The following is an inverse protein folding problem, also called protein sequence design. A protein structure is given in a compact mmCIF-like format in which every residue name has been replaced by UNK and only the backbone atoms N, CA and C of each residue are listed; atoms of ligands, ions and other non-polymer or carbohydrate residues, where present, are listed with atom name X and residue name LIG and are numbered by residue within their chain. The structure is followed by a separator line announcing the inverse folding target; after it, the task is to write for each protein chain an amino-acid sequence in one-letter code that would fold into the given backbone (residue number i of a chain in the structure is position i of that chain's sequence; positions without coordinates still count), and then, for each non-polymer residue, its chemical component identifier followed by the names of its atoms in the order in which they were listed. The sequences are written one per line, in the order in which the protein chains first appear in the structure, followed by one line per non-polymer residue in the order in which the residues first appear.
data_IF_664505378383
#
_entry.id   IF_664505378383
#
_cell.length_a   1.000
_cell.length_b   1.000
_cell.length_c   1.000
_cell.angle_alpha   90.00
_cell.angle_beta   90.00
_cell.angle_gamma   90.00
#
_symmetry.space_group_name_H-M   'P 1'
#
loop_
_entity.id
_entity.type
_entity.pdbx_description
1 polymer ?
#
# COMPACT_ATOMS: atom_id res chain seq x y z
N UNK A 1 8.38 36.62 -15.63
CA UNK A 1 7.71 36.19 -14.64
C UNK A 1 6.20 34.93 -14.53
N UNK A 2 5.32 35.29 -16.01
CA UNK A 2 4.47 34.30 -15.89
C UNK A 2 4.72 32.96 -16.80
N UNK A 3 5.92 32.73 -17.55
CA UNK A 3 6.50 31.74 -17.57
C UNK A 3 6.96 30.43 -16.81
N UNK A 4 6.89 31.11 -15.49
CA UNK A 4 7.36 30.11 -14.08
C UNK A 4 6.35 30.04 -13.52
N UNK A 5 5.14 30.30 -13.38
CA UNK A 5 3.92 30.43 -12.78
C UNK A 5 3.40 28.47 -12.89
N UNK A 6 2.94 27.67 -11.60
CA UNK A 6 2.50 27.01 -11.56
C UNK A 6 0.72 26.94 -12.01
N UNK A 7 0.51 28.00 -11.60
CA UNK A 7 -1.18 28.51 -11.35
C UNK A 7 -1.09 29.70 -12.11
N UNK A 8 -2.40 29.68 -13.41
CA UNK A 8 -2.71 30.90 -14.07
C UNK A 8 -4.18 31.26 -13.92
N UNK A 9 -4.33 32.28 -13.34
CA UNK A 9 -5.77 32.64 -13.22
C UNK A 9 -5.82 33.90 -14.71
N UNK A 10 -6.84 33.80 -15.56
CA UNK A 10 -7.22 34.15 -16.44
C UNK A 10 -8.85 35.27 -16.00
N UNK A 11 -8.40 36.15 -16.21
CA UNK A 11 -9.63 37.13 -16.36
C UNK A 11 -10.40 37.09 -17.17
N UNK A 12 -10.69 36.62 -18.46
CA UNK A 12 -11.03 36.66 -19.99
C UNK A 12 -12.79 36.56 -19.94
N UNK A 13 -13.77 36.85 -20.60
CA UNK A 13 -14.84 36.84 -21.00
C UNK A 13 -14.49 35.87 -22.51
N UNK A 14 -15.00 34.75 -22.60
CA UNK A 14 -15.23 33.74 -23.86
C UNK A 14 -14.59 32.55 -23.55
N UNK A 15 -14.32 31.44 -24.13
CA UNK A 15 -13.64 30.51 -24.76
C UNK A 15 -11.71 30.88 -24.95
N UNK A 16 -11.31 31.45 -24.44
CA UNK A 16 -9.98 32.04 -24.79
C UNK A 16 -9.11 30.83 -25.21
N UNK A 17 -8.15 30.17 -26.10
CA UNK A 17 -7.65 29.01 -26.38
C UNK A 17 -6.46 29.13 -25.36
N UNK A 18 -6.29 28.46 -24.87
CA UNK A 18 -5.19 27.92 -23.14
C UNK A 18 -3.30 28.80 -24.14
N UNK A 19 -2.97 29.85 -23.76
CA UNK A 19 -2.02 30.39 -24.20
C UNK A 19 -0.92 29.39 -24.88
N UNK A 20 -0.02 29.79 -25.77
CA UNK A 20 0.58 28.67 -26.07
C UNK A 20 2.35 28.93 -25.09
N UNK A 21 2.45 29.41 -24.07
CA UNK A 21 3.47 29.81 -23.31
C UNK A 21 3.12 28.78 -22.09
N UNK A 22 1.78 28.41 -21.75
CA UNK A 22 1.71 28.22 -20.27
C UNK A 22 2.49 26.38 -20.50
N UNK A 23 3.04 26.61 -19.58
CA UNK A 23 4.00 25.21 -19.56
C UNK A 23 3.34 24.29 -18.91
N UNK A 24 3.51 22.46 -20.01
CA UNK A 24 3.07 21.98 -19.25
C UNK A 24 2.81 21.49 -18.10
N UNK A 25 1.71 21.21 -17.55
CA UNK A 25 1.59 20.51 -15.97
C UNK A 25 0.86 22.01 -14.93
N UNK A 26 0.90 23.17 -15.68
CA UNK A 26 0.30 24.20 -14.79
C UNK A 26 -1.52 24.20 -15.34
N UNK A 27 -1.52 24.70 -13.80
CA UNK A 27 -3.45 24.84 -13.47
C UNK A 27 -3.55 26.24 -14.54
N UNK A 28 -4.72 26.31 -15.09
CA UNK A 28 -5.37 27.07 -15.53
C UNK A 28 -7.00 27.54 -15.25
N UNK A 29 -6.97 28.89 -14.39
CA UNK A 29 -8.26 28.72 -13.49
C UNK A 29 -8.69 30.17 -14.10
N UNK A 30 -10.21 29.50 -15.19
CA UNK A 30 -10.68 30.81 -15.71
C UNK A 30 -11.81 31.70 -14.68
N UNK A 31 -11.76 32.77 -14.71
CA UNK A 31 -12.33 33.43 -13.45
C UNK A 31 -13.40 34.70 -14.48
N UNK A 32 -13.33 34.66 -15.83
CA UNK A 32 -13.90 36.09 -16.28
C UNK A 32 -15.61 35.56 -15.78
N UNK A 33 -16.45 36.69 -16.27
CA UNK A 33 -17.67 36.14 -16.28
C UNK A 33 -18.37 35.35 -17.04
N UNK A 34 -19.16 34.38 -16.17
CA UNK A 34 -19.72 33.28 -16.40
C UNK A 34 -21.23 33.83 -17.31
N UNK A 35 -21.38 34.31 -18.42
CA UNK A 35 -21.92 34.34 -19.03
C UNK A 35 -22.26 33.43 -20.49
N UNK A 36 -22.66 32.16 -19.81
CA UNK A 36 -23.27 31.16 -20.57
C UNK A 36 -24.55 32.05 -21.12
N UNK A 37 -24.84 32.29 -22.47
CA UNK A 37 -25.84 32.50 -22.87
C UNK A 37 -26.05 30.34 -23.12
N UNK A 38 -27.03 30.29 -22.35
CA UNK A 38 -27.86 29.02 -22.55
C UNK A 38 -28.97 29.62 -23.92
N UNK A 39 -29.09 28.64 -24.70
CA UNK A 39 -30.03 28.79 -25.87
C UNK A 39 -31.42 28.69 -25.06
N UNK A 40 -31.84 29.89 -25.14
CA UNK A 40 -33.76 29.67 -24.98
C UNK A 40 -34.36 30.09 -26.34
N UNK A 41 -34.55 28.63 -26.68
CA UNK A 41 -35.15 28.79 -27.48
C UNK A 41 -36.55 29.62 -28.03
N UNK A 42 -36.17 30.29 -29.36
CA UNK A 42 -37.13 31.37 -30.16
C UNK A 42 -37.86 31.86 -29.30
N UNK A 43 -38.29 33.26 -29.22
CA UNK A 43 -39.44 34.13 -29.19
C UNK A 43 -39.06 34.76 -27.26
N UNK A 44 -38.23 35.38 -26.92
CA UNK A 44 -37.86 36.29 -26.12
C UNK A 44 -37.11 37.37 -26.56
N UNK A 45 -37.50 38.27 -26.31
CA UNK A 45 -36.36 40.12 -26.42
C UNK A 45 -35.18 39.55 -25.48
N UNK A 46 -34.04 39.12 -26.34
CA UNK A 46 -32.60 39.48 -24.82
C UNK A 46 -32.62 41.05 -24.81
N UNK A 47 -32.58 41.41 -23.33
CA UNK A 47 -32.56 42.07 -22.46
C UNK A 47 -31.29 42.26 -22.62
N UNK A 48 -30.18 42.77 -23.23
CA UNK A 48 -29.00 42.67 -22.80
C UNK A 48 -28.79 43.60 -22.04
N UNK A 49 -28.48 43.01 -20.68
CA UNK A 49 -28.54 43.78 -18.95
C UNK A 49 -26.94 44.13 -19.74
N UNK A 50 -26.40 45.57 -19.93
CA UNK A 50 -25.07 46.00 -19.99
C UNK A 50 -25.04 46.29 -18.34
N UNK A 51 -24.33 45.09 -18.24
CA UNK A 51 -23.16 45.01 -16.92
C UNK A 51 -22.66 45.66 -16.94
N UNK A 52 -22.67 47.21 -16.16
CA UNK A 52 -22.00 48.32 -15.84
C UNK A 52 -20.48 48.68 -16.66
N UNK A 53 -19.84 48.79 -17.45
CA UNK A 53 -18.43 48.76 -17.74
C UNK A 53 -17.77 48.89 -15.94
N UNK A 54 -17.25 47.69 -16.10
CA UNK A 54 -16.32 47.47 -14.11
C UNK A 54 -17.12 46.79 -13.73
N UNK A 55 -18.23 46.09 -13.75
CA UNK A 55 -18.73 45.13 -12.91
C UNK A 55 -18.43 44.04 -13.23
N UNK A 56 -18.48 43.68 -13.85
CA UNK A 56 -18.05 42.49 -14.93
C UNK A 56 -16.88 42.08 -14.59
N UNK A 57 -15.56 42.95 -14.11
CA UNK A 57 -14.07 43.29 -13.85
C UNK A 57 -13.99 43.11 -12.72
N UNK A 58 -14.67 43.66 -11.63
CA UNK A 58 -14.71 43.99 -10.46
C UNK A 58 -15.82 42.41 -9.92
N UNK A 59 -16.12 41.70 -10.50
CA UNK A 59 -16.78 40.68 -10.34
C UNK A 59 -15.55 39.05 -10.48
N UNK A 60 -14.72 39.45 -11.44
CA UNK A 60 -13.34 38.92 -12.28
C UNK A 60 -12.38 38.71 -11.17
N UNK A 61 -12.04 40.29 -10.63
CA UNK A 61 -11.11 40.86 -9.86
C UNK A 61 -11.33 39.62 -8.10
N UNK A 62 -12.11 39.89 -7.94
CA UNK A 62 -12.98 39.72 -6.43
C UNK A 62 -12.80 37.54 -6.93
N UNK A 63 -13.08 36.76 -7.88
CA UNK A 63 -12.87 35.66 -8.08
C UNK A 63 -11.43 35.03 -7.98
N UNK A 64 -10.54 36.42 -8.82
CA UNK A 64 -9.33 35.71 -8.85
C UNK A 64 -8.52 36.18 -7.48
N UNK A 65 -8.83 37.21 -6.57
CA UNK A 65 -8.49 37.25 -5.25
C UNK A 65 -9.20 36.32 -3.98
N UNK A 66 -10.14 35.27 -4.61
CA UNK A 66 -10.64 34.26 -3.95
C UNK A 66 -10.30 32.74 -4.46
N UNK A 67 -9.73 32.91 -5.08
CA UNK A 67 -8.70 31.63 -5.76
C UNK A 67 -7.40 32.12 -5.52
N UNK A 68 -7.35 33.01 -5.46
CA UNK A 68 -5.29 33.45 -4.81
C UNK A 68 -5.51 32.92 -3.57
N UNK A 69 -6.40 33.45 -2.68
CA UNK A 69 -6.38 33.42 -0.88
C UNK A 69 -6.73 31.97 -0.58
N UNK A 70 -7.74 31.14 -1.99
CA UNK A 70 -8.24 29.71 -1.50
C UNK A 70 -6.61 29.22 -1.76
N UNK A 71 -5.59 29.42 -3.02
CA UNK A 71 -4.71 28.30 -3.08
C UNK A 71 -3.69 28.70 -2.12
N UNK A 72 -3.63 29.99 -1.78
CA UNK A 72 -2.65 30.09 -0.26
C UNK A 72 -3.48 29.41 1.10
N UNK A 73 -4.38 29.31 1.46
CA UNK A 73 -4.58 28.52 2.65
C UNK A 73 -4.07 27.28 2.18
N UNK A 74 -5.05 26.21 1.05
CA UNK A 74 -4.71 25.25 0.69
C UNK A 74 -3.02 25.10 0.56
N UNK A 75 -2.48 25.82 0.20
CA UNK A 75 -0.72 25.72 0.21
C UNK A 75 -0.16 25.62 1.64
N UNK A 76 -0.73 26.62 2.42
CA UNK A 76 -0.19 26.79 4.33
C UNK A 76 -1.12 25.45 4.73
N UNK A 77 -1.99 24.25 4.43
CA UNK A 77 -2.76 23.05 4.63
C UNK A 77 -2.27 21.61 4.71
N UNK A 78 -1.15 22.58 3.36
CA UNK A 78 -0.30 21.18 2.99
C UNK A 78 1.09 20.93 3.73
N UNK A 79 1.54 22.17 4.20
CA UNK A 79 2.79 22.56 5.11
C UNK A 79 2.55 21.53 6.35
N UNK A 80 3.87 21.00 7.09
CA UNK A 80 3.83 20.37 8.39
C UNK A 80 3.18 21.68 9.16
N UNK A 81 3.07 20.70 10.48
CA UNK A 81 2.56 21.55 11.66
C UNK A 81 2.53 20.67 12.62
N UNK A 82 2.90 21.75 13.70
CA UNK A 82 3.18 21.03 15.36
C UNK A 82 2.12 20.20 15.16
N UNK A 83 2.30 19.17 16.36
CA UNK A 83 1.12 18.52 16.71
C UNK A 83 0.11 19.33 18.01
N UNK A 84 -0.89 18.68 17.78
CA UNK A 84 -1.70 19.29 19.05
C UNK A 84 -2.87 18.30 19.87
N UNK A 85 -1.76 17.15 19.83
CA UNK A 85 -2.48 15.67 20.16
C UNK A 85 -3.21 16.07 21.79
N UNK A 86 -4.00 15.62 22.12
CA UNK A 86 -4.64 15.41 23.70
C UNK A 86 -4.36 14.22 24.05
N UNK A 87 -3.60 14.10 25.19
CA UNK A 87 -3.39 12.55 25.46
C UNK A 87 -4.83 12.49 26.51
N UNK A 88 -5.09 10.72 26.03
CA UNK A 88 -5.80 9.97 26.71
C UNK A 88 -5.52 9.58 28.44
N UNK A 89 -6.35 10.25 29.24
CA UNK A 89 -6.34 9.66 30.77
C UNK A 89 -6.26 8.24 30.96
N UNK A 90 -5.05 7.46 31.72
CA UNK A 90 -5.18 6.56 32.15
C UNK A 90 -5.69 6.64 33.75
N UNK A 91 -6.91 4.84 33.59
CA UNK A 91 -7.13 4.92 35.39
C UNK A 91 -6.72 3.43 35.86
N UNK A 92 -5.22 3.35 35.80
CA UNK A 92 -4.93 2.12 36.29
C UNK A 92 -5.47 1.56 37.74
N UNK A 93 -5.92 0.39 38.05
CA UNK A 93 -6.87 -0.21 38.94
C UNK A 93 -5.38 -0.88 39.26
N UNK A 94 -5.50 -1.27 40.45
CA UNK A 94 -5.01 -2.22 41.45
C UNK A 94 -5.58 -3.32 42.19
N UNK A 95 -5.74 -4.63 42.27
CA UNK A 95 -5.02 -5.10 41.11
C UNK A 95 -4.90 -5.35 39.88
N UNK A 96 -3.87 -5.21 38.96
CA UNK A 96 -3.58 -5.10 37.68
C UNK A 96 -4.83 -5.84 36.96
N UNK A 97 -5.93 -5.72 36.02
CA UNK A 97 -6.89 -6.59 35.30
C UNK A 97 -5.97 -7.12 34.27
N UNK A 98 -6.80 -8.13 33.41
CA UNK A 98 -6.23 -8.87 32.25
C UNK A 98 -6.06 -7.74 31.10
N UNK A 99 -5.09 -8.05 29.91
CA UNK A 99 -4.84 -6.75 29.28
C UNK A 99 -5.94 -6.69 28.28
N UNK A 100 -6.86 -8.01 28.27
CA UNK A 100 -8.16 -7.63 27.32
C UNK A 100 -9.15 -6.49 27.53
N UNK A 101 -8.97 -6.94 29.47
CA UNK A 101 -9.94 -6.13 29.98
C UNK A 101 -9.80 -5.02 29.81
N UNK A 102 -8.20 -4.41 30.30
CA UNK A 102 -7.45 -2.95 30.22
C UNK A 102 -8.29 -2.51 28.84
N UNK A 103 -7.74 -2.99 27.45
CA UNK A 103 -8.14 -2.79 26.50
C UNK A 103 -9.33 -2.71 26.27
N UNK A 104 -10.62 -3.19 26.68
CA UNK A 104 -11.99 -3.15 26.65
C UNK A 104 -12.34 -1.73 27.60
N UNK A 105 -11.59 -2.07 28.86
CA UNK A 105 -12.12 -0.69 29.54
C UNK A 105 -11.46 1.02 29.20
N UNK A 106 -10.46 0.92 27.92
CA UNK A 106 -10.22 2.43 27.53
C UNK A 106 -11.48 2.46 26.43
N UNK A 107 -11.94 3.42 26.51
CA UNK A 107 -12.48 4.42 24.92
C UNK A 107 -11.10 4.62 23.90
N UNK A 108 -10.84 4.09 22.65
CA UNK A 108 -9.87 5.52 21.83
C UNK A 108 -10.84 6.34 21.72
N UNK A 109 -9.78 7.31 20.70
CA UNK A 109 -10.03 8.46 20.22
C UNK A 109 -10.92 8.10 18.46
N UNK A 110 -11.92 8.95 18.23
CA UNK A 110 -12.20 8.53 17.32
C UNK A 110 -10.73 8.84 16.24
N UNK A 111 -10.55 8.11 15.63
CA UNK A 111 -9.42 8.15 14.24
C UNK A 111 -9.01 9.25 13.57
N UNK A 112 -10.03 9.74 12.83
CA UNK A 112 -9.98 11.29 12.46
C UNK A 112 -9.90 12.45 13.34
N UNK A 113 -9.91 12.62 14.54
CA UNK A 113 -9.47 12.93 15.85
C UNK A 113 -7.95 13.06 15.85
N UNK A 114 -7.78 11.62 16.03
CA UNK A 114 -6.01 11.64 15.97
C UNK A 114 -5.38 12.15 14.46
N UNK A 115 -5.62 11.62 13.32
CA UNK A 115 -5.06 11.73 12.60
C UNK A 115 -4.91 13.58 12.14
N UNK A 116 -6.24 14.12 12.44
CA UNK A 116 -6.12 15.57 12.50
C UNK A 116 -5.05 16.05 13.51
N UNK A 117 -5.22 15.77 14.80
CA UNK A 117 -4.31 16.04 16.23
C UNK A 117 -2.84 16.01 15.59
N UNK A 118 -2.62 14.61 14.62
CA UNK A 118 -0.94 14.77 14.30
C UNK A 118 -0.63 14.97 12.67
N UNK A 119 -1.51 15.93 12.51
CA UNK A 119 -1.19 16.49 11.64
C UNK A 119 -1.71 16.12 9.97
N UNK A 120 -2.62 14.31 9.85
CA UNK A 120 -2.52 14.03 8.33
C UNK A 120 -3.92 14.81 8.09
N UNK A 121 -3.85 14.95 6.62
CA UNK A 121 -4.84 15.73 5.83
C UNK A 121 -6.32 14.30 5.71
N UNK A 122 -7.38 14.70 5.61
CA UNK A 122 -8.83 14.16 5.21
C UNK A 122 -8.29 12.86 3.97
N UNK A 123 -7.98 13.66 2.96
CA UNK A 123 -7.07 12.97 1.68
C UNK A 123 -6.64 11.89 2.25
N UNK A 124 -5.89 11.99 2.94
CA UNK A 124 -4.64 10.96 3.10
C UNK A 124 -4.81 9.63 3.68
N UNK A 125 -6.35 9.98 4.99
CA UNK A 125 -7.02 8.91 5.64
C UNK A 125 -7.94 8.18 4.75
N UNK A 126 -7.63 6.52 5.23
CA UNK A 126 -9.00 5.57 4.59
C UNK A 126 -9.63 5.12 5.86
N UNK A 127 -10.79 5.36 6.20
CA UNK A 127 -11.25 4.76 7.93
C UNK A 127 -11.63 3.85 7.69
N UNK A 128 -11.20 2.44 8.91
CA UNK A 128 -11.81 1.43 8.90
C UNK A 128 -12.22 1.04 9.87
N UNK A 129 -13.43 1.41 10.26
CA UNK A 129 -14.58 1.93 11.45
C UNK A 129 -13.90 3.48 12.05
N UNK A 130 -14.17 3.37 13.66
CA UNK A 130 -14.29 4.26 13.93
C UNK A 130 -12.25 4.80 14.73
N UNK A 131 -11.84 3.44 15.00
CA UNK A 131 -10.57 3.44 15.77
C UNK A 131 -9.13 3.25 14.75
N UNK A 132 -9.49 2.42 13.90
CA UNK A 132 -8.42 2.31 12.76
C UNK A 132 -8.28 2.95 11.54
N UNK A 133 -7.73 3.03 10.77
CA UNK A 133 -7.56 4.05 9.10
C UNK A 133 -5.82 3.50 8.37
N UNK A 134 -5.88 3.17 7.29
CA UNK A 134 -4.65 3.12 6.09
C UNK A 134 -4.60 5.11 6.24
N UNK A 135 -3.09 5.14 6.21
CA UNK A 135 -2.90 6.19 5.71
C UNK A 135 -1.64 5.96 4.18
N UNK A 136 -2.23 6.76 3.79
CA UNK A 136 -1.54 7.00 2.38
C UNK A 136 -0.10 7.16 1.96
N UNK A 137 0.33 6.78 0.90
CA UNK A 137 1.91 7.05 0.59
C UNK A 137 1.71 9.10 0.20
N UNK A 138 0.81 9.38 -0.31
CA UNK A 138 0.75 10.83 -1.10
C UNK A 138 1.21 11.76 0.23
N UNK A 139 0.92 11.58 1.54
CA UNK A 139 2.09 12.16 2.22
C UNK A 139 3.77 12.24 2.56
N UNK A 140 3.79 10.98 1.61
CA UNK A 140 6.08 11.02 1.52
C UNK A 140 5.72 12.07 0.89
N UNK A 141 5.57 12.13 -0.16
CA UNK A 141 5.48 13.35 -1.74
C UNK A 141 5.29 15.05 -0.51
N UNK A 142 4.29 14.87 0.10
CA UNK A 142 3.44 16.21 0.40
C UNK A 142 4.91 16.96 1.53
N UNK A 143 5.04 15.97 2.69
CA UNK A 143 6.46 16.23 3.31
C UNK A 143 7.78 15.70 3.13
N UNK A 144 7.84 15.87 1.65
CA UNK A 144 9.33 15.65 1.08
C UNK A 144 10.50 16.66 1.68
N UNK A 145 10.20 17.59 2.13
CA UNK A 145 11.01 18.66 2.67
C UNK A 145 11.15 18.89 4.09
N UNK A 146 9.96 18.46 4.79
CA UNK A 146 10.17 18.26 6.49
C UNK A 146 11.46 17.22 6.67
N UNK A 147 12.45 17.65 7.38
CA UNK A 147 13.46 16.71 7.99
C UNK A 147 13.04 15.94 8.86
N UNK A 148 13.79 14.47 8.62
CA UNK A 148 13.11 13.58 9.52
C UNK A 148 13.18 13.10 11.08
N UNK A 149 12.39 13.14 11.73
CA UNK A 149 12.48 12.97 13.66
C UNK A 149 14.10 11.90 13.56
N UNK A 150 13.76 11.65 14.58
CA UNK A 150 15.13 10.58 15.42
C UNK A 150 14.51 9.41 15.28
N UNK A 151 15.09 8.13 14.84
CA UNK A 151 14.86 7.09 14.85
C UNK A 151 15.18 6.08 16.09
N UNK A 152 14.50 5.68 16.96
CA UNK A 152 14.50 4.66 17.92
C UNK A 152 14.51 3.31 18.13
N UNK A 153 15.42 2.32 18.02
CA UNK A 153 15.45 1.45 17.70
C UNK A 153 15.29 0.31 19.21
N UNK A 154 14.49 -0.40 19.72
CA UNK A 154 14.30 -1.11 20.76
C UNK A 154 14.42 -2.25 20.52
N UNK A 155 15.68 -2.70 20.66
CA UNK A 155 15.51 -4.46 20.96
C UNK A 155 15.83 -5.09 22.11
N UNK A 156 15.96 -6.56 22.04
CA UNK A 156 16.40 -7.35 23.38
C UNK A 156 17.05 -8.13 23.27
N UNK A 157 17.31 -8.43 24.49
CA UNK A 157 18.23 -10.17 24.90
C UNK A 157 18.09 -11.22 24.05
N UNK A 158 18.57 -11.99 24.23
CA UNK A 158 18.25 -13.34 23.30
C UNK A 158 17.07 -13.62 24.26
N UNK A 159 15.42 -14.12 23.59
CA UNK A 159 14.41 -14.54 23.63
C UNK A 159 15.08 -15.89 25.59
N UNK A 160 14.12 -15.65 26.67
CA UNK A 160 13.99 -16.61 26.99
C UNK A 160 12.55 -16.77 27.72
N UNK A 161 12.46 -18.34 28.36
CA UNK A 161 10.76 -18.36 28.94
C UNK A 161 10.69 -17.65 29.28
N UNK A 162 10.96 -16.45 30.45
CA UNK A 162 10.45 -15.01 31.12
C UNK A 162 9.59 -14.48 30.61
N UNK A 163 10.07 -14.34 29.12
CA UNK A 163 9.11 -13.03 28.61
C UNK A 163 10.28 -11.40 28.93
N UNK A 164 10.58 -10.55 27.98
CA UNK A 164 11.94 -9.90 28.10
C UNK A 164 10.56 -8.50 28.06
N UNK A 165 9.40 -8.80 27.43
CA UNK A 165 8.27 -7.24 27.36
C UNK A 165 8.76 -6.77 26.38
N UNK A 166 9.60 -7.16 25.73
CA UNK A 166 9.88 -5.82 23.88
C UNK A 166 8.70 -4.66 23.81
N UNK A 167 8.03 -5.09 23.40
CA UNK A 167 6.49 -4.43 23.06
C UNK A 167 6.27 -4.15 24.11
N UNK A 168 5.90 -4.53 25.20
CA UNK A 168 5.65 -3.45 26.68
C UNK A 168 6.39 -2.13 26.58
N UNK A 169 7.93 -2.38 26.73
CA UNK A 169 8.63 -1.42 26.52
C UNK A 169 8.94 -0.37 25.38
N UNK A 170 8.59 -1.12 24.52
CA UNK A 170 8.53 -0.11 23.14
C UNK A 170 6.73 0.83 23.57
N UNK A 171 5.62 0.03 23.75
CA UNK A 171 4.41 0.80 23.80
C UNK A 171 4.84 2.35 24.85
N UNK A 172 5.09 1.83 26.11
CA UNK A 172 5.56 2.60 27.20
C UNK A 172 6.93 3.91 26.81
N UNK A 173 7.98 3.49 26.15
CA UNK A 173 8.29 4.39 25.94
C UNK A 173 8.26 5.81 24.77
N UNK A 174 6.71 5.16 24.20
CA UNK A 174 5.89 6.21 23.32
C UNK A 174 4.99 6.74 23.73
N UNK A 175 4.43 6.06 25.24
CA UNK A 175 3.39 7.07 25.92
C UNK A 175 4.23 7.91 26.65
N UNK A 176 5.46 7.54 27.55
CA UNK A 176 6.35 8.51 27.97
C UNK A 176 6.81 9.44 27.32
N UNK A 177 6.89 9.60 26.24
CA UNK A 177 7.08 10.57 25.24
C UNK A 177 6.01 11.35 24.76
N UNK A 178 5.05 10.84 24.25
CA UNK A 178 4.00 11.90 23.91
C UNK A 178 3.10 11.77 24.95
N UNK A 179 2.53 11.20 25.81
CA UNK A 179 1.78 11.36 26.79
C UNK A 179 2.26 12.19 28.27
N UNK A 180 3.28 11.78 28.48
CA UNK A 180 4.10 12.50 29.56
C UNK A 180 4.76 13.75 29.31
N UNK A 181 5.69 13.76 28.37
CA UNK A 181 6.53 14.87 27.99
C UNK A 181 6.10 15.33 27.02
N UNK A 182 5.13 15.48 26.26
CA UNK A 182 4.61 16.16 25.15
C UNK A 182 5.19 16.50 24.31
N UNK A 183 6.38 15.44 23.72
CA UNK A 183 7.32 15.17 22.76
C UNK A 183 6.19 14.00 21.58
N UNK A 184 6.33 15.05 20.54
CA UNK A 184 5.75 14.04 18.99
C UNK A 184 6.46 12.79 19.13
N UNK A 185 5.63 11.85 19.32
CA UNK A 185 5.87 10.47 18.88
C UNK A 185 5.25 9.40 18.43
N UNK A 186 6.10 8.37 17.65
CA UNK A 186 5.20 7.63 16.85
C UNK A 186 5.67 5.95 16.89
N UNK A 187 4.58 4.72 17.62
CA UNK A 187 5.37 3.26 17.79
C UNK A 187 5.16 3.09 15.77
N UNK A 188 5.51 2.21 15.40
CA UNK A 188 5.82 1.19 13.83
C UNK A 188 5.89 -0.09 15.20
N UNK A 189 5.04 -1.25 14.57
CA UNK A 189 4.93 -2.58 15.03
C UNK A 189 4.93 -3.24 13.92
N UNK A 190 4.87 -4.61 14.12
CA UNK A 190 4.49 -5.69 12.90
C UNK A 190 3.00 -5.75 13.29
N UNK A 191 2.40 -6.22 12.48
CA UNK A 191 0.81 -7.03 12.41
C UNK A 191 1.33 -8.14 12.72
N UNK A 192 0.59 -9.02 13.88
CA UNK A 192 0.51 -10.07 14.44
C UNK A 192 -0.11 -11.18 13.10
N UNK A 193 0.15 -12.33 13.40
CA UNK A 193 0.01 -13.35 12.32
C UNK A 193 -1.85 -13.97 13.67
N UNK A 194 -3.22 -13.94 12.41
CA UNK A 194 -4.57 -14.79 13.35
C UNK A 194 -3.71 -15.60 14.07
N UNK A 195 -2.85 -16.66 13.62
CA UNK A 195 -2.83 -18.39 13.10
C UNK A 195 -2.58 -18.70 14.85
N UNK A 196 -1.71 -17.41 15.60
CA UNK A 196 -1.43 -17.58 17.02
C UNK A 196 -2.48 -17.43 18.15
N UNK A 197 -3.09 -16.10 17.39
CA UNK A 197 -4.29 -16.18 18.59
C UNK A 197 -5.19 -16.86 18.99
N UNK A 198 -5.71 -18.14 17.91
CA UNK A 198 -6.42 -19.09 18.66
C UNK A 198 -5.61 -20.46 19.06
N UNK A 199 -4.40 -19.96 19.22
CA UNK A 199 -3.76 -21.10 19.88
C UNK A 199 -2.95 -20.75 21.19
N UNK A 200 -1.96 -20.47 21.40
CA UNK A 200 -1.12 -20.21 22.59
C UNK A 200 -0.66 -18.88 23.51
N UNK A 201 -1.08 -17.85 21.78
CA UNK A 201 -0.47 -16.50 22.10
C UNK A 201 -1.79 -15.32 21.21
N UNK A 202 -2.86 -15.38 22.09
CA UNK A 202 -3.76 -14.05 21.82
C UNK A 202 -3.41 -12.58 22.75
N UNK A 203 -1.81 -12.71 22.92
CA UNK A 203 -1.76 -11.62 23.37
C UNK A 203 -1.69 -9.91 22.89
N UNK A 204 -1.63 -8.95 24.18
CA UNK A 204 -1.76 -7.57 23.61
C UNK A 204 -0.86 -7.07 22.91
N UNK A 205 -0.70 -6.19 21.77
CA UNK A 205 0.25 -5.05 21.20
C UNK A 205 0.97 -4.61 22.38
N UNK A 206 1.68 -5.20 23.34
CA UNK A 206 2.33 -4.44 24.51
C UNK A 206 2.08 -5.50 25.84
N UNK A 207 1.57 -5.00 26.62
CA UNK A 207 0.89 -5.35 28.17
C UNK A 207 0.20 -4.64 29.48
N UNK A 208 -0.30 -5.01 29.87
CA UNK A 208 -0.77 -4.23 31.08
C UNK A 208 -1.41 -2.52 30.80
N UNK A 209 -0.78 -1.66 31.12
CA UNK A 209 -1.67 -0.37 30.47
C UNK A 209 -0.09 0.54 29.71
N UNK A 210 0.47 -0.52 29.04
CA UNK A 210 1.13 0.04 27.95
C UNK A 210 1.17 -0.67 26.49
N UNK A 211 -0.42 -0.52 25.74
CA UNK A 211 -0.86 -1.36 25.25
C UNK A 211 -1.70 -0.25 24.24
N UNK A 212 -1.46 -0.96 22.46
CA UNK A 212 -2.33 -0.50 21.37
C UNK A 212 -3.62 -1.42 21.27
N UNK A 213 -4.72 -0.39 21.31
CA UNK A 213 -6.04 -0.43 21.34
C UNK A 213 -7.26 0.19 20.15
N UNK A 214 -8.03 -0.36 19.59
CA UNK A 214 -8.80 -2.35 20.52
C UNK A 214 -7.59 -3.02 19.97
N UNK A 215 -7.45 -3.92 21.57
CA UNK A 215 -6.81 -5.21 20.91
C UNK A 215 -7.44 -6.45 20.35
N UNK A 216 -8.88 -6.74 19.95
CA UNK A 216 -8.83 -7.50 19.44
C UNK A 216 -8.97 -7.01 18.06
N UNK A 217 -9.03 -6.49 17.01
CA UNK A 217 -8.97 -5.55 15.97
C UNK A 217 -7.63 -5.75 15.53
N UNK A 218 -6.70 -5.56 16.73
CA UNK A 218 -5.46 -5.88 16.03
C UNK A 218 -5.02 -6.99 16.27
N UNK A 219 -5.36 -8.20 16.92
CA UNK A 219 -4.92 -9.79 17.06
C UNK A 219 -5.68 -10.40 15.45
N UNK A 220 -7.10 -10.18 15.39
CA UNK A 220 -7.85 -10.65 14.25
C UNK A 220 -6.96 -10.04 12.77
N UNK A 221 -8.33 -9.92 11.94
CA UNK A 221 -8.30 -8.81 10.93
C UNK A 221 -7.60 -7.97 10.38
N UNK A 222 -7.58 -7.36 11.24
CA UNK A 222 -7.05 -5.78 10.80
C UNK A 222 -7.89 -4.51 10.05
N UNK A 223 -6.94 -4.44 8.60
CA UNK A 223 -7.91 -3.64 7.80
C UNK A 223 -7.12 -4.96 6.47
N UNK A 224 -6.71 -6.28 6.96
CA UNK A 224 -7.05 -7.41 5.56
C UNK A 224 -5.62 -7.71 4.58
N UNK A 225 -4.63 -7.15 5.35
CA UNK A 225 -3.41 -6.94 4.99
C UNK A 225 -2.73 -8.66 4.68
N UNK A 226 -2.78 -9.12 5.50
CA UNK A 226 -2.15 -10.57 5.89
C UNK A 226 -3.53 -11.29 4.34
N UNK A 227 -4.61 -11.01 4.49
CA UNK A 227 -5.48 -11.51 3.71
C UNK A 227 -5.01 -11.62 2.19
N UNK A 228 -4.86 -10.15 1.87
CA UNK A 228 -4.41 -9.86 0.47
C UNK A 228 -3.09 -10.30 0.02
N UNK A 229 -2.28 -10.74 1.16
CA UNK A 229 -0.80 -10.88 1.23
C UNK A 229 -1.37 -13.12 0.72
N UNK A 230 -2.22 -13.69 1.48
CA UNK A 230 -2.71 -14.78 1.36
C UNK A 230 -2.88 -14.93 0.09
N UNK A 231 -4.00 -14.25 -0.23
CA UNK A 231 -4.45 -14.21 -1.45
C UNK A 231 -3.38 -14.08 -3.05
N UNK A 232 -2.69 -13.01 -3.06
CA UNK A 232 -1.61 -12.94 -3.45
C UNK A 232 -0.49 -13.92 -3.79
N UNK A 233 -0.14 -14.73 -2.90
CA UNK A 233 0.76 -15.79 -2.74
C UNK A 233 0.41 -17.18 -3.46
N UNK A 234 -1.40 -17.60 -3.61
CA UNK A 234 -2.00 -18.29 -3.65
C UNK A 234 -2.12 -18.14 -4.80
N UNK A 235 -2.18 -17.14 -5.28
CA UNK A 235 -2.65 -17.01 -6.86
C UNK A 235 -1.05 -16.95 -7.49
N UNK A 236 -0.11 -16.85 -7.32
CA UNK A 236 1.13 -17.29 -7.92
C UNK A 236 1.23 -19.05 -7.75
N UNK A 237 0.82 -19.67 -6.70
CA UNK A 237 0.77 -20.97 -6.45
C UNK A 237 0.29 -21.74 -7.69
N UNK A 238 -1.69 -20.91 -7.71
CA UNK A 238 -2.20 -21.55 -8.57
C UNK A 238 -1.73 -21.51 -10.16
N UNK A 239 -1.09 -19.89 -10.52
CA UNK A 239 -0.14 -20.04 -11.94
C UNK A 239 0.62 -21.04 -12.02
N UNK A 240 1.59 -21.26 -11.13
CA UNK A 240 2.55 -22.34 -11.49
C UNK A 240 2.18 -23.55 -11.72
N UNK A 241 1.01 -24.13 -10.95
CA UNK A 241 0.11 -25.29 -10.96
C UNK A 241 -0.56 -25.21 -12.23
N UNK A 242 -0.91 -24.07 -12.76
CA UNK A 242 -2.16 -23.75 -14.03
C UNK A 242 -1.12 -23.55 -15.37
N UNK A 243 0.08 -23.22 -15.08
CA UNK A 243 1.60 -23.19 -16.48
C UNK A 243 1.45 -24.31 -16.47
N UNK A 244 2.18 -25.31 -15.92
CA UNK A 244 2.30 -26.65 -15.75
C UNK A 244 1.28 -27.35 -16.67
N UNK A 245 0.30 -27.61 -16.01
CA UNK A 245 -0.83 -28.42 -16.71
C UNK A 245 -0.73 -27.74 -18.63
N UNK A 246 -0.85 -26.31 -18.55
CA UNK A 246 -1.54 -25.45 -19.56
C UNK A 246 -0.07 -25.94 -20.44
N UNK A 247 0.76 -26.01 -20.47
CA UNK A 247 2.06 -26.28 -21.04
C UNK A 247 2.16 -27.91 -21.27
N UNK A 248 2.12 -28.69 -20.50
CA UNK A 248 1.43 -30.49 -20.89
C UNK A 248 0.97 -30.48 -21.98
N UNK A 249 -0.14 -29.91 -21.97
CA UNK A 249 -1.34 -30.54 -22.37
C UNK A 249 -1.90 -29.69 -24.01
N UNK A 250 -0.56 -28.11 -23.72
CA UNK A 250 -1.44 -27.82 -25.43
C UNK A 250 -0.29 -27.26 -26.09
N UNK A 251 -0.66 -27.45 -27.26
CA UNK A 251 0.73 -26.82 -28.47
C UNK A 251 1.27 -25.20 -28.19
N UNK A 252 2.42 -25.47 -29.34
CA UNK A 252 2.91 -24.01 -28.73
C UNK A 252 2.29 -22.78 -29.29
N UNK A 253 1.42 -23.38 -30.35
CA UNK A 253 0.77 -22.17 -31.40
C UNK A 253 -0.72 -21.42 -30.31
N UNK A 254 -1.09 -22.31 -29.68
CA UNK A 254 -2.38 -22.25 -28.70
C UNK A 254 -1.77 -21.52 -27.62
N UNK A 255 -0.66 -21.92 -27.10
CA UNK A 255 -0.13 -20.89 -25.68
C UNK A 255 0.43 -19.62 -26.13
N UNK A 256 1.13 -19.75 -27.40
CA UNK A 256 1.41 -18.20 -28.28
C UNK A 256 0.06 -17.26 -28.31
N UNK A 257 -0.95 -17.87 -28.57
CA UNK A 257 -2.04 -17.15 -29.07
C UNK A 257 -2.70 -16.37 -27.58
N UNK A 258 -2.89 -17.10 -26.63
CA UNK A 258 -3.26 -16.87 -25.32
C UNK A 258 -2.40 -16.26 -24.62
N UNK A 259 -0.89 -16.26 -24.46
CA UNK A 259 -0.19 -15.10 -24.00
C UNK A 259 -0.14 -14.09 -25.46
N UNK A 260 0.24 -14.10 -25.80
CA UNK A 260 -0.26 -12.49 -26.87
C UNK A 260 -1.18 -12.93 -27.97
N UNK A 261 -2.56 -12.06 -27.27
CA UNK A 261 -3.65 -11.96 -27.69
C UNK A 261 -3.63 -11.33 -28.86
N UNK A 262 -4.38 -11.35 -30.00
CA UNK A 262 -4.58 -10.33 -31.03
C UNK A 262 -5.99 -9.38 -30.68
N UNK A 263 -5.77 -8.18 -30.21
CA UNK A 263 -6.50 -6.74 -29.55
C UNK A 263 -6.38 -5.71 -30.67
N UNK A 264 -7.61 -5.52 -31.46
CA UNK A 264 -8.05 -5.05 -32.64
C UNK A 264 -7.46 -5.06 -33.80
N UNK A 265 -7.01 -5.93 -34.02
CA UNK A 265 -6.21 -6.66 -35.14
C UNK A 265 -4.86 -7.09 -35.05
N UNK A 266 -4.41 -6.43 -33.76
CA UNK A 266 -2.52 -6.08 -33.72
C UNK A 266 -2.15 -7.17 -32.25
N UNK A 267 -1.29 -7.54 -32.30
CA UNK A 267 -0.48 -8.64 -31.43
C UNK A 267 0.61 -7.65 -31.45
N UNK A 268 0.59 -7.75 -29.95
CA UNK A 268 2.01 -6.63 -29.36
C UNK A 268 2.37 -7.62 -28.09
N UNK A 269 3.68 -7.38 -27.94
CA UNK A 269 4.36 -8.06 -26.64
C UNK A 269 4.17 -7.05 -25.58
N UNK A 270 3.59 -7.37 -24.16
CA UNK A 270 3.80 -6.34 -23.19
C UNK A 270 5.14 -6.44 -23.06
N UNK A 271 5.02 -5.35 -21.87
CA UNK A 271 6.63 -5.02 -20.94
C UNK A 271 6.95 -5.83 -21.05
N UNK A 272 6.63 -7.05 -19.90
CA UNK A 272 7.01 -8.24 -19.27
C UNK A 272 7.46 -9.06 -20.34
N UNK A 273 6.72 -9.41 -21.46
CA UNK A 273 7.17 -10.56 -22.25
C UNK A 273 8.31 -9.44 -23.00
N UNK A 274 8.67 -8.96 -23.14
CA UNK A 274 10.09 -8.36 -23.47
C UNK A 274 11.07 -8.37 -22.99
N UNK A 275 11.03 -8.59 -21.37
CA UNK A 275 12.14 -8.41 -20.84
C UNK A 275 12.21 -10.22 -20.72
N UNK A 276 11.11 -10.95 -21.07
CA UNK A 276 11.30 -12.36 -20.92
C UNK A 276 11.66 -12.83 -21.88
N UNK A 277 11.68 -12.20 -23.35
CA UNK A 277 12.41 -12.17 -24.92
C UNK A 277 13.81 -12.08 -24.91
N UNK A 278 14.62 -10.89 -24.23
CA UNK A 278 15.68 -10.28 -23.70
C UNK A 278 16.34 -11.36 -22.87
N UNK A 279 15.58 -12.04 -21.97
CA UNK A 279 16.80 -13.13 -21.16
C UNK A 279 16.97 -13.98 -21.95
N UNK A 280 15.99 -14.58 -22.77
CA UNK A 280 16.34 -15.72 -23.83
C UNK A 280 17.18 -15.51 -24.80
N UNK A 281 17.85 -14.43 -25.17
CA UNK A 281 18.73 -13.79 -26.03
C UNK A 281 17.90 -13.65 -27.68
N UNK A 282 16.59 -13.34 -27.78
CA UNK A 282 15.98 -12.65 -28.48
C UNK A 282 15.85 -11.25 -28.65
N UNK A 283 16.34 -10.52 -29.41
CA UNK A 283 16.13 -8.86 -29.81
C UNK A 283 14.93 -8.80 -30.73
N UNK A 284 13.69 -9.52 -30.80
CA UNK A 284 12.60 -9.21 -31.69
C UNK A 284 11.74 -8.44 -30.91
N UNK A 285 11.11 -7.64 -31.60
CA UNK A 285 9.87 -6.92 -30.55
C UNK A 285 8.75 -7.31 -31.79
N UNK A 286 8.53 -7.70 -32.40
CA UNK A 286 7.10 -8.01 -33.59
C UNK A 286 7.12 -9.42 -33.08
N UNK A 287 5.93 -9.91 -32.74
CA UNK A 287 5.43 -11.25 -32.41
C UNK A 287 5.54 -11.97 -33.63
N UNK A 288 5.40 -11.79 -35.01
CA UNK A 288 4.94 -12.42 -36.13
C UNK A 288 6.50 -12.51 -36.73
N UNK A 289 7.38 -11.72 -36.29
CA UNK A 289 8.92 -12.37 -36.74
C UNK A 289 9.86 -13.32 -36.26
N UNK A 290 8.75 -13.55 -34.51
CA UNK A 290 9.44 -15.03 -34.06
C UNK A 290 9.25 -16.43 -35.24
N UNK A 291 10.63 -16.87 -34.82
CA UNK A 291 10.63 -18.38 -35.24
C UNK A 291 9.75 -19.45 -35.25
N UNK A 292 9.55 -20.12 -35.16
CA UNK A 292 8.98 -21.44 -34.19
C UNK A 292 9.86 -21.94 -33.36
N UNK A 293 11.10 -21.87 -33.42
CA UNK A 293 11.94 -22.65 -32.51
C UNK A 293 12.36 -21.42 -30.72
N UNK A 294 11.90 -20.19 -31.41
CA UNK A 294 11.64 -18.44 -30.52
C UNK A 294 10.10 -18.62 -29.73
N UNK A 295 9.19 -18.92 -30.59
CA UNK A 295 8.02 -19.08 -29.95
C UNK A 295 7.90 -20.56 -29.27
N UNK A 296 8.60 -21.43 -29.40
CA UNK A 296 8.43 -22.41 -28.42
C UNK A 296 9.03 -21.89 -27.33
N UNK A 297 10.60 -21.96 -27.02
CA UNK A 297 11.38 -20.85 -26.57
C UNK A 297 11.00 -20.31 -25.37
N UNK A 298 10.11 -19.35 -25.61
CA UNK A 298 9.09 -17.53 -25.57
C UNK A 298 8.09 -18.64 -24.67
N UNK A 299 7.26 -19.76 -25.06
CA UNK A 299 5.89 -19.96 -24.31
C UNK A 299 6.29 -20.93 -23.70
N UNK A 300 7.17 -21.81 -23.94
CA UNK A 300 7.51 -22.51 -22.63
C UNK A 300 8.89 -22.29 -21.29
N UNK A 301 7.91 -22.05 -20.04
CA UNK A 301 8.57 -22.09 -18.77
C UNK A 301 9.52 -23.36 -18.76
N UNK A 302 8.75 -24.57 -19.25
CA UNK A 302 9.50 -25.97 -19.14
C UNK A 302 9.60 -25.93 -17.16
N UNK A 303 8.90 -25.68 -16.36
CA UNK A 303 9.30 -25.46 -15.16
C UNK A 303 9.31 -27.41 -14.49
N UNK A 304 10.61 -27.33 -13.76
CA UNK A 304 11.01 -28.68 -13.05
C UNK A 304 10.10 -28.90 -11.88
N UNK A 305 8.94 -29.98 -12.20
CA UNK A 305 7.90 -30.34 -10.57
C UNK A 305 8.78 -30.40 -9.36
N UNK A 306 9.94 -31.04 -9.82
CA UNK A 306 11.07 -31.29 -7.98
C UNK A 306 11.39 -30.21 -7.88
N UNK A 307 11.47 -28.86 -8.41
CA UNK A 307 12.38 -27.68 -7.97
C UNK A 307 11.15 -26.91 -7.99
N UNK A 308 9.95 -26.81 -8.01
CA UNK A 308 8.96 -25.79 -7.44
C UNK A 308 9.21 -25.22 -6.18
N UNK A 309 9.84 -24.01 -5.88
CA UNK A 309 10.11 -23.48 -4.33
C UNK A 309 8.42 -22.65 -3.86
N UNK A 310 8.25 -22.56 -4.46
CA UNK A 310 6.75 -21.42 -4.50
C UNK A 310 6.03 -22.60 -3.56
N UNK A 311 5.52 -22.31 -2.56
CA UNK A 311 3.94 -22.89 -1.62
C UNK A 311 3.07 -22.09 -1.22
N UNK A 312 2.00 -22.88 -1.17
CA UNK A 312 0.65 -21.87 -0.48
C UNK A 312 0.60 -21.57 0.85
N UNK A 313 -0.32 -20.59 1.35
CA UNK A 313 -0.21 -20.36 2.68
C UNK A 313 -1.19 -19.48 2.99
N UNK A 314 -1.79 -20.19 4.43
CA UNK A 314 -2.92 -19.72 5.29
C UNK A 314 -2.46 -18.98 6.62
N UNK A 315 -3.30 -18.07 6.84
CA UNK A 315 -3.24 -17.76 7.93
C UNK A 315 -3.57 -18.15 9.59
N UNK A 316 -3.77 -19.73 9.72
CA UNK A 316 -4.08 -20.75 10.12
C UNK A 316 -2.88 -21.65 10.89
N UNK A 317 -2.87 -22.21 11.96
CA UNK A 317 -1.73 -23.23 12.54
C UNK A 317 -2.31 -24.80 12.09
N UNK A 318 -2.57 -24.83 11.02
CA UNK A 318 -2.62 -26.12 10.49
C UNK A 318 -1.68 -26.98 10.12
N UNK A 319 -0.89 -27.98 11.02
CA UNK A 319 -0.09 -28.56 10.83
C UNK A 319 0.10 -29.61 9.65
N UNK A 320 -1.55 -30.43 9.81
CA UNK A 320 -1.40 -31.74 8.58
C UNK A 320 -1.21 -30.63 6.75
N UNK A 321 -0.97 -29.21 6.71
CA UNK A 321 -1.07 -28.78 5.78
C UNK A 321 0.18 -29.02 5.07
N UNK A 322 1.19 -29.33 6.04
CA UNK A 322 2.82 -28.97 5.92
C UNK A 322 3.53 -30.08 4.70
N UNK A 323 2.43 -31.18 4.24
CA UNK A 323 2.69 -31.97 3.62
C UNK A 323 1.66 -32.88 2.78
N UNK A 324 0.98 -32.00 1.42
CA UNK A 324 -0.05 -32.44 0.89
C UNK A 324 0.52 -32.40 -0.77
N UNK A 325 -0.48 -33.66 -0.96
CA UNK A 325 -0.72 -33.85 -2.36
C UNK A 325 -1.85 -33.28 -3.38
N UNK A 326 -1.43 -31.93 -4.43
CA UNK A 326 -2.18 -31.61 -5.38
C UNK A 326 -2.74 -32.03 -6.59
N UNK A 327 -4.07 -31.75 -7.26
CA UNK A 327 -4.12 -32.11 -8.57
C UNK A 327 -4.78 -34.05 -8.78
N UNK A 328 -5.28 -34.18 -8.31
CA UNK A 328 -5.69 -35.51 -7.73
C UNK A 328 -7.08 -35.26 -8.29
N UNK A 329 -7.72 -34.34 -9.03
CA UNK A 329 -9.01 -34.10 -9.63
C UNK A 329 -8.85 -35.45 -10.92
N UNK A 330 -10.11 -35.82 -11.78
CA UNK A 330 -10.20 -36.61 -12.68
C UNK A 330 -9.55 -35.59 -13.96
N UNK A 331 -9.45 -34.20 -13.90
CA UNK A 331 -9.26 -33.42 -14.73
C UNK A 331 -7.81 -32.97 -15.01
N UNK A 332 -7.21 -33.21 -14.00
CA UNK A 332 -6.17 -32.95 -13.51
C UNK A 332 -5.05 -34.32 -13.77
N UNK A 333 -5.60 -35.49 -14.13
CA UNK A 333 -4.83 -36.74 -14.25
C UNK A 333 -3.19 -36.64 -14.61
N UNK A 334 -2.56 -36.95 -14.36
CA UNK A 334 -1.06 -37.24 -14.34
C UNK A 334 -0.25 -35.91 -14.23
N UNK A 335 -0.86 -35.05 -13.67
CA UNK A 335 -0.33 -33.28 -12.95
C UNK A 335 -0.55 -33.58 -11.73
N UNK A 336 -0.21 -34.70 -11.14
CA UNK A 336 -0.23 -34.40 -9.28
C UNK A 336 1.03 -34.46 -8.84
N UNK A 337 1.45 -33.40 -7.62
CA UNK A 337 2.21 -32.83 -7.04
C UNK A 337 2.37 -32.91 -5.59
N UNK A 338 3.27 -32.94 -5.04
CA UNK A 338 3.47 -32.80 -3.45
C UNK A 338 3.93 -31.32 -3.50
N UNK A 339 3.10 -30.75 -1.75
CA UNK A 339 4.19 -29.13 -1.68
C UNK A 339 3.21 -29.05 -0.52
N UNK A 340 3.23 -27.96 0.17
CA UNK A 340 3.36 -27.59 1.56
C UNK A 340 1.95 -26.19 1.17
N UNK A 341 1.97 -26.13 2.72
CA UNK A 341 1.21 -24.78 3.24
C UNK A 341 1.92 -24.38 4.73
N UNK A 342 2.66 -22.91 4.12
CA UNK A 342 3.00 -22.18 5.28
C UNK A 342 2.50 -20.83 6.13
N UNK A 343 2.21 -20.47 6.85
CA UNK A 343 1.85 -19.47 7.77
C UNK A 343 1.57 -18.40 6.56
N UNK A 344 0.89 -17.68 6.40
CA UNK A 344 1.09 -16.29 5.80
C UNK A 344 2.13 -15.23 6.03
N UNK A 345 2.43 -15.40 7.50
CA UNK A 345 3.51 -13.92 7.29
C UNK A 345 4.46 -14.67 7.26
N UNK A 346 4.60 -16.15 6.74
CA UNK A 346 6.19 -16.87 5.98
C UNK A 346 6.62 -16.12 4.89
N UNK A 347 5.63 -15.73 3.99
CA UNK A 347 5.30 -15.51 2.82
C UNK A 347 6.87 -14.65 1.87
N UNK A 348 7.14 -14.84 1.37
CA UNK A 348 8.35 -13.86 0.88
C UNK A 348 7.41 -12.59 0.35
N UNK A 349 5.88 -12.28 0.16
CA UNK A 349 5.46 -11.42 -0.18
C UNK A 349 5.18 -10.58 1.42
N UNK A 350 5.17 -10.83 1.88
CA UNK A 350 5.45 -10.02 3.48
C UNK A 350 6.88 -9.83 3.56
N UNK A 351 7.66 -10.19 3.32
CA UNK A 351 8.84 -10.02 3.12
C UNK A 351 9.13 -8.68 2.43
N UNK A 352 8.68 -8.48 1.16
CA UNK A 352 8.29 -7.47 0.31
C UNK A 352 8.00 -6.51 0.59
N UNK A 353 6.52 -6.67 1.34
CA UNK A 353 5.74 -5.81 1.61
C UNK A 353 6.67 -4.93 3.14
N UNK A 354 7.26 -5.65 3.50
CA UNK A 354 8.00 -4.88 4.34
C UNK A 354 9.07 -3.93 3.95
N UNK A 355 9.81 -4.48 2.84
CA UNK A 355 10.92 -3.60 2.71
C UNK A 355 10.57 -3.08 1.46
N UNK A 356 9.48 -2.38 0.98
CA UNK A 356 9.67 -2.16 -0.39
C UNK A 356 9.23 -0.63 -0.15
N UNK A 357 9.47 0.61 -0.53
CA UNK A 357 9.93 1.99 -0.52
C UNK A 357 8.37 2.47 -1.46
N UNK A 358 7.61 1.64 -2.05
CA UNK A 358 6.36 2.35 -3.22
C UNK A 358 6.00 1.51 -4.00
N UNK A 359 4.51 1.60 -4.87
CA UNK A 359 3.67 0.72 -5.62
C UNK A 359 5.20 0.10 -6.76
N UNK A 360 5.79 1.06 -6.94
CA UNK A 360 7.02 0.50 -8.21
C UNK A 360 7.41 -0.54 -7.39
N UNK A 361 8.63 -0.01 -6.64
CA UNK A 361 9.22 -0.78 -5.96
C UNK A 361 8.51 -2.23 -5.85
N UNK A 362 7.90 -2.05 -5.34
CA UNK A 362 6.99 -3.58 -4.44
C UNK A 362 6.20 -4.14 -5.92
N UNK A 363 5.88 -4.06 -7.15
CA UNK A 363 5.66 -4.04 -8.56
C UNK A 363 6.67 -5.40 -8.73
N UNK A 364 7.98 -4.02 -8.92
CA UNK A 364 9.32 -4.89 -9.05
C UNK A 364 9.72 -5.93 -8.29
N UNK A 365 9.76 -5.79 -7.10
CA UNK A 365 10.37 -6.81 -6.30
C UNK A 365 9.41 -8.47 -6.48
N UNK A 366 8.21 -7.87 -6.07
CA UNK A 366 7.10 -8.98 -6.78
C UNK A 366 7.51 -9.81 -8.12
N UNK A 367 8.00 -9.12 -9.24
CA UNK A 367 8.01 -9.57 -10.71
C UNK A 367 9.38 -10.73 -10.54
N UNK A 368 10.22 -10.11 -10.09
CA UNK A 368 11.44 -10.71 -9.43
C UNK A 368 11.40 -12.10 -8.40
N UNK A 369 10.57 -12.52 -7.60
CA UNK A 369 10.35 -13.68 -7.30
C UNK A 369 10.50 -14.94 -7.99
N UNK A 370 11.79 -15.68 -7.66
CA UNK A 370 11.89 -16.93 -8.11
C UNK A 370 10.83 -18.01 -7.83
N UNK A 371 9.93 -18.75 -8.14
CA UNK A 371 9.03 -19.42 -7.96
C UNK A 371 9.34 -20.74 -8.12
N UNK A 372 10.45 -20.91 -9.04
CA UNK A 372 11.48 -22.51 -9.67
C UNK A 372 12.40 -22.47 -10.59
N UNK A 373 12.66 -23.64 -10.60
CA UNK A 373 13.98 -23.83 -11.78
C UNK A 373 13.27 -24.54 -12.94
N UNK A 374 13.53 -24.16 -14.25
CA UNK A 374 12.99 -24.75 -15.49
C UNK A 374 13.95 -26.17 -15.42
N UNK A 375 13.52 -27.30 -15.78
CA UNK A 375 14.59 -28.60 -16.50
C UNK A 375 16.10 -28.09 -17.07
N UNK A 376 16.44 -27.06 -17.81
CA UNK A 376 17.38 -26.66 -18.04
C UNK A 376 18.16 -25.65 -17.02
N UNK A 377 17.81 -26.01 -16.11
CA UNK A 377 18.20 -25.04 -14.86
C UNK A 377 18.03 -23.46 -14.72
N UNK A 378 17.53 -22.73 -15.61
CA UNK A 378 17.19 -21.67 -15.63
C UNK A 378 15.94 -20.87 -14.21
N UNK A 379 16.39 -20.09 -13.75
CA UNK A 379 15.13 -19.33 -12.62
C UNK A 379 14.25 -19.06 -13.18
N UNK A 380 12.73 -19.54 -12.91
CA UNK A 380 11.33 -19.11 -13.45
C UNK A 380 10.84 -17.93 -12.47
N UNK A 381 10.45 -16.83 -12.59
CA UNK A 381 10.13 -15.86 -12.16
C UNK A 381 8.36 -15.80 -12.27
N UNK A 382 8.18 -14.96 -11.20
CA UNK A 382 6.47 -14.38 -11.36
C UNK A 382 5.63 -13.33 -12.26
N UNK A 383 7.31 -13.01 -12.70
CA UNK A 383 7.33 -12.25 -14.18
C UNK A 383 6.54 -12.99 -15.33
N UNK A 384 7.75 -13.99 -15.70
CA UNK A 384 7.55 -15.36 -16.27
C UNK A 384 6.15 -15.70 -16.47
N UNK A 385 5.34 -15.95 -15.43
CA UNK A 385 3.93 -16.33 -15.27
C UNK A 385 3.28 -15.39 -15.67
N UNK A 386 3.78 -14.06 -15.74
CA UNK A 386 2.74 -13.13 -16.28
C UNK A 386 1.79 -12.52 -15.17
N UNK A 387 2.16 -12.85 -13.57
CA UNK A 387 1.20 -12.36 -12.62
C UNK A 387 1.44 -11.28 -11.99
N UNK A 388 2.58 -10.27 -12.10
CA UNK A 388 2.87 -9.18 -11.57
C UNK A 388 2.15 -8.28 -11.32
N UNK A 389 1.43 -7.71 -12.58
CA UNK A 389 0.07 -7.06 -12.30
C UNK A 389 -0.86 -7.05 -11.40
N UNK A 390 -1.69 -8.24 -11.32
CA UNK A 390 -2.25 -8.95 -11.02
C UNK A 390 -1.79 -8.96 -8.98
N UNK A 391 -0.80 -9.37 -8.91
CA UNK A 391 -0.43 -9.00 -7.30
C UNK A 391 0.16 -7.73 -6.82
N UNK A 392 0.09 -6.68 -7.75
CA UNK A 392 0.15 -5.39 -7.28
C UNK A 392 -0.78 -4.68 -6.63
N UNK A 393 -2.07 -5.75 -8.06
CA UNK A 393 -3.93 -4.74 -7.69
C UNK A 393 -3.76 -5.50 -6.18
N UNK A 394 -3.86 -6.91 -6.04
CA UNK A 394 -4.08 -7.64 -4.72
C UNK A 394 -3.47 -6.80 -3.31
N UNK A 395 -2.45 -6.26 -3.68
CA UNK A 395 -1.54 -5.66 -2.69
C UNK A 395 -1.65 -4.56 -3.04
N UNK A 396 -2.83 -3.33 -3.23
CA UNK A 396 -2.56 -2.08 -3.46
C UNK A 396 -3.17 -1.38 -2.49
N UNK A 397 -3.35 -1.91 -1.75
CA UNK A 397 -4.19 -1.17 -0.19
C UNK A 397 -3.85 -1.64 0.78
N UNK A 398 -2.82 -2.90 0.71
CA UNK A 398 -2.04 -3.49 1.72
C UNK A 398 -0.99 -2.93 1.93
N UNK A 399 -0.25 -2.44 1.07
CA UNK A 399 0.68 -1.17 0.93
C UNK A 399 0.82 0.02 2.22
N UNK A 400 -0.47 0.29 2.33
CA UNK A 400 -0.64 1.57 3.29
C UNK A 400 -0.32 1.11 4.70
N UNK A 401 0.38 2.03 5.19
CA UNK A 401 0.40 1.46 7.23
C UNK A 401 -0.70 1.81 7.79
N UNK A 402 -0.99 1.05 8.48
CA UNK A 402 -2.63 1.21 9.28
C UNK A 402 -2.40 2.01 10.52
N UNK A 403 -2.57 3.06 10.50
CA UNK A 403 -3.07 3.96 12.18
C UNK A 403 -3.76 3.57 13.02
N UNK A 404 -3.41 3.16 14.14
CA UNK A 404 -4.03 2.88 15.53
C UNK A 404 -3.17 3.83 16.71
N UNK A 405 -3.45 3.34 18.11
CA UNK A 405 -3.60 4.42 19.10
C UNK A 405 -3.37 3.61 20.02
N UNK A 406 -2.34 3.85 21.18
CA UNK A 406 -2.04 3.48 23.05
C UNK A 406 -3.00 4.11 23.28
N UNK A 407 -3.26 2.88 24.44
CA UNK A 407 -3.68 3.33 25.44
C UNK A 407 -4.20 4.98 26.43
N UNK A 408 -3.16 5.64 25.78
CA UNK A 408 -3.32 7.18 26.23
C UNK A 408 -3.50 7.99 24.76
N UNK A 409 -3.73 7.73 23.70
CA UNK A 409 -3.77 7.74 22.63
C UNK A 409 -2.68 8.64 21.69
N UNK A 410 -1.35 7.79 21.88
CA UNK A 410 -0.69 8.31 21.20
C UNK A 410 -0.80 7.65 19.67
N UNK A 411 0.07 7.83 18.76
CA UNK A 411 -0.17 7.17 17.41
C UNK A 411 0.47 6.03 17.21
N UNK A 412 -0.29 5.40 16.53
CA UNK A 412 0.81 3.81 16.21
C UNK A 412 0.48 3.65 15.04
N UNK A 413 1.58 3.01 14.01
CA UNK A 413 1.68 2.50 13.02
C UNK A 413 1.86 0.63 13.27
N UNK A 414 1.09 -0.02 12.57
CA UNK A 414 1.09 -1.21 12.28
C UNK A 414 0.74 -1.68 10.98
N UNK A 415 1.57 -2.36 10.59
CA UNK A 415 2.15 -2.69 9.14
C UNK A 415 3.21 -3.78 9.13
N UNK A 416 2.77 -4.53 8.05
CA UNK A 416 3.58 -5.53 7.88
C UNK A 416 4.01 -6.96 8.98
N UNK A 417 4.68 -8.19 9.04
CA UNK A 417 4.94 -8.95 10.05
C UNK A 417 5.54 -10.01 9.83
N UNK A 418 7.21 -9.99 8.85
CA UNK A 418 7.56 -11.12 8.34
C UNK A 418 8.34 -11.72 10.00
N UNK A 419 8.20 -12.33 9.75
CA UNK A 419 9.59 -13.62 10.43
C UNK A 419 10.42 -13.46 10.41
N UNK A 420 11.25 -13.33 11.61
CA UNK A 420 12.62 -12.69 12.30
C UNK A 420 13.56 -13.68 11.79
N UNK A 421 13.52 -14.60 11.40
CA UNK A 421 14.38 -16.34 11.91
C UNK A 421 14.48 -16.61 9.47
N UNK A 422 13.40 -16.43 8.73
CA UNK A 422 14.06 -16.76 7.42
C UNK A 422 13.49 -15.66 7.00
N UNK A 423 13.14 -14.36 7.54
CA UNK A 423 13.51 -13.03 7.25
C UNK A 423 13.65 -11.81 7.98
N UNK A 424 13.63 -10.28 8.21
CA UNK A 424 14.37 -9.78 8.88
C UNK A 424 13.73 -9.05 10.21
N UNK A 425 12.24 -9.90 10.30
CA UNK A 425 11.96 -9.22 11.63
C UNK A 425 10.77 -8.50 12.40
N UNK A 426 11.28 -7.26 11.18
CA UNK A 426 10.56 -5.21 11.51
C UNK A 426 9.23 -5.24 11.17
N UNK A 427 9.26 -3.97 11.27
CA UNK A 427 7.51 -3.55 10.34
C UNK A 427 8.02 -3.10 8.96
N UNK A 428 7.15 -2.77 8.19
CA UNK A 428 7.52 -1.89 7.07
C UNK A 428 8.50 -0.55 7.23
N UNK A 429 9.41 -0.50 6.14
CA UNK A 429 10.12 0.50 5.63
C UNK A 429 8.98 2.24 5.93
N UNK A 430 7.84 1.03 4.80
CA UNK A 430 6.97 2.96 4.81
C UNK A 430 6.39 3.28 6.01
N UNK A 431 6.19 2.64 6.79
CA UNK A 431 5.65 3.14 8.15
C UNK A 431 6.40 3.92 9.09
N UNK A 432 7.56 3.73 8.83
CA UNK A 432 8.79 3.80 9.29
C UNK A 432 8.88 5.32 8.69
N UNK A 433 9.27 5.50 7.21
CA UNK A 433 9.35 6.69 6.79
C UNK A 433 8.01 7.67 6.89
N UNK A 434 7.02 7.34 7.14
CA UNK A 434 5.78 7.94 6.83
C UNK A 434 5.67 8.90 8.51
N UNK A 435 6.15 7.42 9.43
CA UNK A 435 5.99 8.44 11.06
C UNK A 435 7.17 9.27 10.75
N UNK A 436 8.35 9.24 10.47
CA UNK A 436 9.72 10.13 11.06
C UNK A 436 8.78 11.35 9.97
N UNK A 437 8.56 11.57 8.79
CA UNK A 437 8.03 12.88 8.37
C UNK A 437 6.91 13.27 9.15
N UNK A 438 6.16 12.75 9.75
CA UNK A 438 5.06 13.06 10.86
C UNK A 438 5.41 13.84 12.00
N UNK A 439 6.52 13.13 12.72
CA UNK A 439 7.18 13.85 14.34
C UNK A 439 7.70 14.68 13.79
N UNK A 440 8.31 14.80 12.50
CA UNK A 440 9.25 15.86 12.24
C UNK A 440 10.57 16.27 13.16
N UNK A 441 11.41 17.00 12.69
CA UNK A 441 13.00 16.88 13.27
C UNK A 441 13.20 16.69 14.89
N UNK A 442 12.50 17.11 15.39
CA UNK A 442 12.46 17.21 16.96
C UNK A 442 11.69 15.83 17.36
N UNK A 443 11.45 15.13 16.77
CA UNK A 443 10.52 14.26 16.80
C UNK A 443 10.65 12.57 17.11
N UNK A 444 10.05 12.06 17.31
CA UNK A 444 10.41 10.24 17.42
C UNK A 444 9.85 9.16 17.45
N UNK A 445 10.28 8.56 16.18
CA UNK A 445 10.21 7.21 16.13
C UNK A 445 10.75 5.88 16.55
N UNK A 446 9.97 4.81 17.27
CA UNK A 446 10.26 3.87 17.04
C UNK A 446 10.17 2.78 16.29
#
# INVERSE_FOLDING_TARGET
MVLQADVIVLASAGRAAYPAWVRPGAAVINCGPALVSEELGAAGTAVEMSVAPGVGSLAAALRIQNVVKSSRRWMQEQQYRPWTLRSLKLQPLSPVPSDIEISRGQTPKAIDLLAREIGLLSDELEAYGRAKAKVRLSLLHRLRAQPDGKYVLVAGITPTPLGEGKSTVTIGLVQALTAHLKLSSFACLRQPSQGPTFGVKGGAAGGGYAQVIPMEEFNLHLTGDIHAITAANNLVAAAVDARMLHEATQSDKALFNRLVPTVNGSRRFSPIQIARLQRLGIGKTDPAALTPAEVSSFVRLDLDPGKVTWQRVVDTNDRFLRKITVGQASTEKGHVRETQFDIAVASEIMAILALTDGLADMKDRLGRMVVGTSRAGRPVTADDLGVTGALAVLMKDAIKPTLMQTLEGTPVFVHAGPFANIAHGNSSILADKLALKLVGEEGFVR
#
